data_IF_862575393824
#
_entry.id   IF_862575393824
#
_cell.length_a   1.000
_cell.length_b   1.000
_cell.length_c   1.000
_cell.angle_alpha   90.00
_cell.angle_beta   90.00
_cell.angle_gamma   90.00
#
_symmetry.space_group_name_H-M   'P 1'
#
loop_
_entity.id
_entity.type
_entity.pdbx_description
1 polymer ?
#
# COMPACT_ATOMS: atom_id res chain seq x y z
N UNK A 1 -20.46 10.50 -6.29
CA UNK A 1 -20.64 11.47 -5.03
C UNK A 1 -19.91 10.19 -3.58
N UNK A 2 -20.92 9.37 -3.08
CA UNK A 2 -20.69 8.08 -2.34
C UNK A 2 -19.24 7.78 -2.31
N UNK A 3 -19.16 7.03 -3.83
CA UNK A 3 -17.70 6.58 -3.83
C UNK A 3 -16.68 7.35 -3.45
N UNK A 4 -16.99 8.30 -3.55
CA UNK A 4 -15.29 9.65 -3.14
C UNK A 4 -14.98 9.78 -1.96
N UNK A 5 -15.81 10.12 -0.83
CA UNK A 5 -16.26 10.34 0.08
C UNK A 5 -15.70 8.80 0.65
N UNK A 6 -16.43 7.78 0.34
CA UNK A 6 -15.97 6.52 1.11
C UNK A 6 -14.73 5.97 0.47
N UNK A 7 -14.06 5.81 -0.43
CA UNK A 7 -12.27 6.13 -0.52
C UNK A 7 -11.51 6.68 0.18
N UNK A 8 -11.89 8.06 0.42
CA UNK A 8 -11.25 8.90 1.45
C UNK A 8 -10.89 8.43 2.79
N UNK A 9 -12.36 7.63 3.69
CA UNK A 9 -12.54 6.87 4.62
C UNK A 9 -11.78 5.71 4.93
N UNK A 10 -12.16 5.02 3.48
CA UNK A 10 -11.20 3.39 3.72
C UNK A 10 -9.89 4.04 3.81
N UNK A 11 -9.39 4.79 2.93
CA UNK A 11 -7.67 5.22 2.96
C UNK A 11 -7.54 6.24 4.31
N UNK A 12 -7.84 6.92 5.28
CA UNK A 12 -7.67 6.95 6.72
C UNK A 12 -7.95 6.11 7.48
N UNK A 13 -8.48 5.03 7.21
CA UNK A 13 -8.80 4.12 8.29
C UNK A 13 -7.38 2.95 8.19
N UNK A 14 -6.77 2.71 6.87
CA UNK A 14 -5.68 2.33 5.99
C UNK A 14 -4.77 2.66 7.02
N UNK A 15 -4.65 3.82 6.78
CA UNK A 15 -3.25 4.56 7.54
C UNK A 15 -3.40 5.14 8.92
N UNK A 16 -4.23 5.04 9.99
CA UNK A 16 -4.70 4.70 11.16
C UNK A 16 -4.26 3.17 11.29
N UNK A 17 -4.73 2.13 10.79
CA UNK A 17 -4.59 0.69 11.08
C UNK A 17 -2.78 0.46 10.76
N UNK A 18 -2.13 0.75 9.60
CA UNK A 18 -0.94 0.70 9.49
C UNK A 18 0.04 1.49 10.84
N UNK A 19 -0.44 2.91 10.87
CA UNK A 19 0.44 3.31 12.68
C UNK A 19 0.06 2.51 14.27
N UNK A 20 -1.22 1.83 14.08
CA UNK A 20 -1.55 1.09 15.31
C UNK A 20 -0.21 -0.44 14.87
N UNK A 21 -0.54 -1.23 13.79
CA UNK A 21 0.49 -1.83 13.87
C UNK A 21 1.75 -1.61 13.72
N UNK A 22 2.61 -0.62 13.11
CA UNK A 22 3.66 -0.02 13.63
C UNK A 22 4.12 -0.25 15.18
N UNK A 23 3.26 1.11 15.54
CA UNK A 23 3.37 0.98 17.26
C UNK A 23 3.28 0.03 17.99
N UNK A 24 2.22 -0.99 17.83
CA UNK A 24 2.49 -2.51 18.68
C UNK A 24 3.45 -3.48 18.33
N UNK A 25 4.14 -3.17 17.03
CA UNK A 25 4.85 -4.14 16.74
C UNK A 25 5.96 -3.67 17.31
N UNK A 26 6.98 -2.72 17.37
CA UNK A 26 7.36 -2.42 17.90
C UNK A 26 7.51 -2.53 19.82
N UNK A 27 6.39 -2.84 20.26
CA UNK A 27 6.03 -3.12 21.33
C UNK A 27 6.69 -4.50 21.66
N UNK A 28 5.73 -5.23 20.57
CA UNK A 28 5.82 -7.10 20.96
C UNK A 28 7.02 -7.32 20.73
N UNK A 29 8.14 -7.02 20.00
CA UNK A 29 9.39 -7.51 19.95
C UNK A 29 10.64 -7.60 21.15
N UNK A 30 10.11 -6.22 22.21
CA UNK A 30 10.69 -6.40 23.59
C UNK A 30 10.27 -7.87 24.33
N UNK A 31 9.12 -7.87 23.81
CA UNK A 31 8.50 -9.67 24.77
C UNK A 31 8.68 -10.76 24.34
N UNK A 32 9.42 -11.46 24.84
CA UNK A 32 9.90 -12.34 24.04
C UNK A 32 8.61 -13.66 24.10
N UNK A 33 8.31 -13.89 23.18
CA UNK A 33 7.23 -15.11 23.03
C UNK A 33 7.77 -16.35 23.13
N UNK A 34 7.70 -16.99 24.39
CA UNK A 34 7.62 -18.52 24.83
C UNK A 34 6.95 -19.13 24.22
N UNK A 35 7.01 -19.66 23.12
CA UNK A 35 6.61 -21.00 22.37
C UNK A 35 6.77 -22.42 22.82
N UNK A 36 5.46 -22.57 23.49
CA UNK A 36 4.51 -23.68 23.41
C UNK A 36 4.20 -24.82 22.15
N UNK A 37 5.21 -26.02 21.54
CA UNK A 37 4.97 -26.37 20.16
C UNK A 37 3.57 -27.10 20.34
N UNK A 38 2.65 -26.77 19.46
CA UNK A 38 1.56 -27.64 18.75
C UNK A 38 1.82 -28.97 18.35
N UNK A 39 1.65 -29.97 18.76
CA UNK A 39 2.15 -31.44 17.68
C UNK A 39 0.94 -31.62 17.08
N UNK A 40 0.82 -31.55 15.72
CA UNK A 40 0.37 -32.04 14.61
C UNK A 40 0.61 -32.89 14.25
N UNK A 41 -0.40 -34.16 14.36
CA UNK A 41 0.17 -35.49 13.63
C UNK A 41 0.36 -35.83 11.89
N UNK A 42 0.64 -36.51 11.38
CA UNK A 42 0.89 -36.67 9.97
C UNK A 42 0.22 -36.74 9.03
N UNK A 43 0.30 -36.70 7.50
CA UNK A 43 -0.32 -37.25 6.42
C UNK A 43 -0.36 -38.45 6.50
N UNK A 44 -1.85 -39.17 5.25
CA UNK A 44 -1.38 -39.84 4.76
C UNK A 44 -2.45 -39.97 3.27
N UNK A 45 -2.31 -41.02 2.11
CA UNK A 45 -2.64 -40.72 0.96
C UNK A 45 -3.19 -42.02 1.39
N UNK A 46 -4.33 -42.74 0.47
CA UNK A 46 -4.70 -43.77 0.09
C UNK A 46 -5.70 -43.49 -1.05
N UNK A 47 -5.61 -44.70 -1.71
CA UNK A 47 -6.47 -45.34 -2.51
C UNK A 47 -6.76 -46.49 -2.88
N UNK A 48 -7.74 -47.01 -2.65
CA UNK A 48 -8.35 -48.51 -3.55
C UNK A 48 -10.05 -48.78 -3.53
N UNK A 49 -10.20 -49.44 -4.19
CA UNK A 49 -11.90 -49.52 -4.59
C UNK A 49 -12.38 -51.44 -3.31
N UNK A 50 -13.56 -51.70 -4.21
CA UNK A 50 -14.62 -51.75 -5.11
C UNK A 50 -15.87 -51.97 -4.49
N UNK A 51 -16.45 -52.04 -5.58
CA UNK A 51 -17.91 -52.84 -5.76
C UNK A 51 -18.90 -53.60 -4.35
N UNK A 52 -20.17 -53.31 -4.28
CA UNK A 52 -21.42 -53.98 -4.96
C UNK A 52 -22.36 -53.57 -4.07
N UNK A 53 -23.49 -53.35 -4.96
CA UNK A 53 -25.33 -53.55 -4.26
C UNK A 53 -26.19 -53.48 -5.47
N UNK A 54 -26.68 -54.42 -5.70
CA UNK A 54 -27.61 -54.16 -6.54
C UNK A 54 -29.22 -53.98 -6.14
N UNK A 55 -29.75 -53.13 -7.38
CA UNK A 55 -31.21 -53.22 -7.41
C UNK A 55 -31.94 -52.90 -8.65
N UNK A 56 -32.34 -53.50 -9.58
CA UNK A 56 -33.34 -53.79 -10.73
C UNK A 56 -34.39 -52.24 -11.01
N UNK A 57 -34.19 -51.97 -12.08
CA UNK A 57 -35.15 -51.00 -13.14
C UNK A 57 -35.20 -51.26 -14.58
N UNK A 58 -36.16 -51.74 -15.54
CA UNK A 58 -36.35 -51.72 -16.48
C UNK A 58 -36.33 -50.35 -17.19
N UNK A 59 -35.06 -49.97 -17.47
CA UNK A 59 -35.15 -48.53 -18.65
C UNK A 59 -34.85 -49.14 -19.68
N UNK A 60 -34.64 -48.75 -20.85
CA UNK A 60 -34.01 -48.77 -22.47
C UNK A 60 -32.26 -47.63 -21.76
N UNK A 61 -31.17 -48.43 -21.22
CA UNK A 61 -29.96 -47.45 -20.65
C UNK A 61 -29.11 -47.40 -22.04
N UNK A 62 -28.44 -46.73 -22.66
CA UNK A 62 -28.24 -46.41 -23.31
C UNK A 62 -26.65 -46.39 -22.91
N UNK A 63 -26.18 -47.86 -22.99
CA UNK A 63 -24.60 -48.40 -22.89
C UNK A 63 -23.65 -46.99 -23.61
N UNK A 64 -23.04 -45.91 -23.36
CA UNK A 64 -21.77 -45.38 -23.47
C UNK A 64 -20.62 -45.91 -23.28
N UNK A 65 -19.79 -45.63 -24.28
CA UNK A 65 -18.47 -46.17 -23.82
C UNK A 65 -17.98 -45.27 -22.93
N UNK A 66 -17.19 -45.86 -21.39
CA UNK A 66 -16.89 -45.11 -20.57
C UNK A 66 -15.58 -44.69 -20.55
N UNK A 67 -15.24 -44.96 -21.87
CA UNK A 67 -13.73 -44.69 -22.24
C UNK A 67 -14.01 -43.07 -23.21
N UNK A 68 -14.38 -42.19 -22.24
CA UNK A 68 -13.96 -40.57 -22.65
C UNK A 68 -12.93 -40.00 -23.10
N UNK A 69 -12.09 -40.12 -24.48
CA UNK A 69 -11.21 -39.59 -24.39
C UNK A 69 -11.00 -38.16 -24.75
N UNK A 70 -10.07 -37.92 -23.67
CA UNK A 70 -9.91 -36.44 -23.20
C UNK A 70 -8.70 -35.91 -24.25
N UNK A 71 -9.32 -35.41 -25.58
CA UNK A 71 -8.37 -34.70 -26.37
C UNK A 71 -7.92 -33.09 -25.63
N UNK A 72 -6.91 -33.29 -25.71
CA UNK A 72 -6.45 -31.90 -25.63
C UNK A 72 -6.61 -30.67 -26.33
N UNK A 73 -6.95 -29.73 -26.89
CA UNK A 73 -7.22 -28.69 -28.21
C UNK A 73 -5.73 -28.09 -27.86
N UNK A 74 -5.02 -27.49 -28.97
CA UNK A 74 -3.94 -26.84 -28.23
C UNK A 74 -4.02 -25.68 -27.81
N UNK A 75 -2.97 -24.87 -27.10
CA UNK A 75 -3.47 -23.98 -25.82
C UNK A 75 -3.60 -22.54 -26.70
N UNK A 76 -3.58 -22.61 -27.97
CA UNK A 76 -3.95 -21.15 -28.67
C UNK A 76 -5.60 -21.55 -29.14
N UNK A 77 -6.12 -22.56 -29.82
CA UNK A 77 -7.44 -22.87 -30.10
C UNK A 77 -8.43 -23.10 -28.74
N UNK A 78 -7.52 -23.67 -28.31
CA UNK A 78 -8.53 -23.78 -26.58
C UNK A 78 -8.71 -22.67 -26.15
N UNK A 79 -8.43 -21.34 -25.97
CA UNK A 79 -8.66 -20.26 -25.33
C UNK A 79 -9.63 -19.54 -26.08
N UNK A 80 -9.33 -19.12 -27.64
CA UNK A 80 -10.82 -18.83 -27.97
C UNK A 80 -11.52 -20.05 -28.25
N UNK A 81 -11.68 -20.83 -28.47
CA UNK A 81 -12.70 -21.86 -28.12
C UNK A 81 -13.22 -21.75 -26.78
N UNK A 82 -12.67 -21.57 -25.64
CA UNK A 82 -13.40 -21.21 -24.46
C UNK A 82 -13.73 -19.61 -23.97
N UNK A 83 -13.35 -18.71 -24.98
CA UNK A 83 -13.70 -17.74 -25.15
C UNK A 83 -14.78 -17.42 -26.40
N UNK A 84 -15.08 -17.79 -27.00
CA UNK A 84 -16.36 -18.50 -27.90
C UNK A 84 -17.97 -18.99 -27.13
N UNK A 85 -17.08 -19.43 -25.92
CA UNK A 85 -18.32 -20.53 -25.13
C UNK A 85 -18.32 -20.20 -23.93
N UNK A 86 -18.30 -18.75 -23.49
CA UNK A 86 -18.26 -18.03 -22.31
C UNK A 86 -19.65 -17.22 -22.65
N UNK A 87 -20.96 -18.03 -21.26
CA UNK A 87 -22.22 -17.26 -21.42
C UNK A 87 -21.86 -15.81 -21.68
N UNK A 88 -23.11 -14.78 -21.76
CA UNK A 88 -23.16 -13.18 -21.70
C UNK A 88 -22.62 -12.52 -20.92
N UNK A 89 -23.17 -13.31 -19.38
CA UNK A 89 -22.45 -12.67 -18.14
C UNK A 89 -21.15 -13.26 -17.92
N UNK A 90 -20.51 -14.13 -18.08
CA UNK A 90 -19.29 -15.06 -17.53
C UNK A 90 -18.30 -13.66 -18.95
N UNK A 91 -18.95 -13.56 -19.89
CA UNK A 91 -18.30 -12.16 -20.94
C UNK A 91 -18.13 -10.75 -20.64
N UNK A 92 -19.42 -10.58 -20.23
CA UNK A 92 -19.11 -9.31 -18.87
C UNK A 92 -17.74 -9.29 -17.80
N UNK A 93 -17.94 -9.58 -17.20
CA UNK A 93 -16.88 -10.45 -16.20
C UNK A 93 -15.58 -10.41 -16.70
N UNK A 94 -15.68 -11.14 -17.62
CA UNK A 94 -14.36 -11.47 -18.22
C UNK A 94 -14.05 -9.47 -19.26
N UNK A 95 -14.55 -9.22 -19.55
CA UNK A 95 -14.21 -7.25 -20.14
C UNK A 95 -14.01 -6.98 -18.63
N UNK A 96 -15.04 -7.07 -17.81
CA UNK A 96 -14.29 -6.15 -16.53
C UNK A 96 -12.77 -6.52 -15.90
N UNK A 97 -12.85 -7.82 -16.20
CA UNK A 97 -11.29 -8.10 -15.76
C UNK A 97 -10.29 -7.62 -16.95
N UNK A 98 -10.38 -7.97 -18.31
CA UNK A 98 -9.93 -7.45 -19.11
C UNK A 98 -9.30 -5.85 -19.13
N UNK A 99 -10.46 -4.96 -18.80
CA UNK A 99 -11.05 -3.47 -18.00
C UNK A 99 -10.08 -3.36 -17.00
N UNK A 100 -9.61 -4.02 -16.05
CA UNK A 100 -9.27 -3.78 -14.63
C UNK A 100 -7.50 -4.22 -15.02
N UNK A 101 -7.19 -5.17 -16.13
CA UNK A 101 -6.18 -5.60 -16.45
C UNK A 101 -5.14 -4.45 -17.32
N UNK A 102 -6.43 -4.00 -17.82
CA UNK A 102 -5.93 -2.66 -19.12
C UNK A 102 -5.53 -1.42 -18.32
N UNK A 103 -5.96 -1.61 -17.01
CA UNK A 103 -6.00 0.08 -16.05
C UNK A 103 -4.10 0.07 -15.52
N UNK A 104 -4.31 -1.48 -14.90
CA UNK A 104 -2.97 -1.97 -14.55
C UNK A 104 -1.52 -1.58 -15.28
N UNK A 105 -0.70 -1.07 -14.83
CA UNK A 105 1.17 -1.00 -15.44
C UNK A 105 1.49 -2.25 -15.72
N UNK A 106 1.75 -2.62 -17.11
CA UNK A 106 2.34 -3.47 -17.70
C UNK A 106 3.85 -3.87 -16.69
N UNK A 107 3.40 -5.07 -16.64
CA UNK A 107 4.67 -5.76 -15.87
C UNK A 107 6.47 -5.21 -15.77
N UNK A 108 6.55 -4.98 -16.94
CA UNK A 108 7.97 -4.47 -17.61
C UNK A 108 8.00 -2.69 -16.73
N UNK A 109 7.01 -1.73 -16.84
CA UNK A 109 6.83 -0.83 -16.59
C UNK A 109 6.78 -0.43 -15.11
N UNK A 110 6.11 -1.58 -14.32
CA UNK A 110 6.01 -1.54 -12.59
C UNK A 110 7.72 -2.44 -12.06
N UNK A 111 7.91 -2.81 -13.03
CA UNK A 111 9.49 -3.53 -12.90
C UNK A 111 10.76 -2.16 -13.10
N UNK A 112 10.16 -1.51 -14.19
CA UNK A 112 11.15 -0.23 -13.69
C UNK A 112 10.37 0.77 -12.81
N UNK A 113 9.41 1.27 -12.29
CA UNK A 113 9.32 1.93 -11.55
C UNK A 113 9.91 1.47 -10.33
N UNK A 114 9.73 0.25 -9.62
CA UNK A 114 10.27 -0.43 -8.94
C UNK A 114 11.79 -0.88 -8.54
N UNK A 115 12.73 -0.70 -9.95
CA UNK A 115 13.93 -0.12 -9.94
C UNK A 115 14.34 1.05 -9.58
N UNK A 116 13.46 2.08 -10.20
CA UNK A 116 14.24 3.39 -9.80
C UNK A 116 13.87 3.93 -8.57
N UNK A 117 12.72 2.93 -7.62
CA UNK A 117 12.30 3.23 -6.09
C UNK A 117 12.97 2.67 -5.10
N UNK A 118 13.49 1.20 -5.82
CA UNK A 118 14.22 0.62 -4.64
C UNK A 118 15.43 0.91 -3.69
N UNK A 119 16.55 2.13 -4.34
CA UNK A 119 17.78 2.39 -4.61
C UNK A 119 17.29 3.94 -3.35
N UNK A 120 16.45 4.35 -3.26
CA UNK A 120 15.80 5.21 -2.63
C UNK A 120 15.31 5.07 -1.04
N UNK A 121 14.21 3.59 -1.54
CA UNK A 121 13.43 3.58 -0.62
C UNK A 121 14.52 2.46 0.07
N UNK A 122 15.78 2.25 -0.08
CA UNK A 122 17.00 1.76 0.95
C UNK A 122 17.90 2.13 1.24
N UNK A 123 18.05 2.82 0.98
CA UNK A 123 18.89 4.29 1.26
C UNK A 123 18.51 5.07 2.45
N UNK A 124 16.96 5.18 1.92
CA UNK A 124 16.26 5.86 3.51
C UNK A 124 16.34 4.89 4.71
N UNK A 125 16.16 3.97 4.45
CA UNK A 125 15.71 2.96 5.51
C UNK A 125 17.09 2.67 6.34
N UNK A 126 17.90 2.57 5.72
CA UNK A 126 19.04 2.64 6.34
C UNK A 126 19.27 3.65 6.92
N UNK A 127 19.68 4.78 6.58
CA UNK A 127 19.93 6.26 6.98
C UNK A 127 19.18 6.30 8.71
N UNK A 128 17.77 5.89 8.31
CA UNK A 128 16.74 5.70 9.31
C UNK A 128 17.41 4.70 10.87
N UNK A 129 18.15 4.02 10.22
CA UNK A 129 18.14 3.03 11.39
C UNK A 129 19.66 2.82 11.84
N UNK A 130 20.67 3.57 10.98
CA UNK A 130 21.88 3.76 11.41
C UNK A 130 21.24 5.11 12.62
N UNK A 131 20.54 6.05 11.99
CA UNK A 131 20.58 7.18 12.92
C UNK A 131 20.14 6.82 14.23
N UNK A 132 19.04 5.91 14.35
CA UNK A 132 18.46 5.39 15.64
C UNK A 132 19.37 4.60 16.71
N UNK A 133 20.81 4.20 16.54
CA UNK A 133 22.40 3.73 16.63
C UNK A 133 22.45 5.24 17.65
N UNK A 134 22.53 6.48 16.69
CA UNK A 134 22.89 8.23 17.14
C UNK A 134 21.88 8.69 18.71
N UNK A 135 20.94 8.33 18.17
CA UNK A 135 19.89 9.49 18.79
C UNK A 135 18.52 8.47 19.44
N UNK A 136 17.83 9.23 20.38
CA UNK A 136 16.70 8.42 20.64
C UNK A 136 15.51 8.75 19.92
N UNK A 137 14.96 7.18 19.50
CA UNK A 137 13.96 6.87 18.19
C UNK A 137 13.04 8.05 18.24
N UNK A 138 12.27 8.56 19.59
CA UNK A 138 11.30 9.62 19.68
C UNK A 138 11.89 10.90 18.82
N UNK A 139 13.07 11.14 19.00
CA UNK A 139 13.63 12.45 18.26
C UNK A 139 14.43 12.08 16.59
N UNK A 140 14.42 11.38 16.15
CA UNK A 140 14.52 10.60 15.33
C UNK A 140 13.31 10.41 14.74
N UNK A 141 12.05 10.31 15.00
CA UNK A 141 10.95 10.33 14.96
C UNK A 141 10.45 11.55 14.36
N UNK A 142 10.75 12.46 14.95
CA UNK A 142 10.68 13.94 14.83
C UNK A 142 11.05 15.04 13.78
N UNK A 143 12.68 14.09 13.62
CA UNK A 143 13.09 14.48 12.11
C UNK A 143 12.63 14.03 11.25
N UNK A 144 11.83 12.63 10.92
CA UNK A 144 11.58 11.88 9.97
C UNK A 144 9.98 12.75 9.65
N UNK A 145 9.41 13.02 10.73
CA UNK A 145 8.36 13.87 10.28
C UNK A 145 8.17 15.19 9.47
N UNK A 146 9.19 15.72 9.29
CA UNK A 146 10.08 16.65 8.32
C UNK A 146 9.48 16.85 6.72
N UNK A 147 9.83 15.20 6.93
CA UNK A 147 8.94 14.10 4.92
C UNK A 147 8.11 15.00 4.27
N UNK A 148 7.06 15.01 5.39
CA UNK A 148 5.97 15.83 5.05
C UNK A 148 6.19 16.95 4.61
N UNK A 149 6.94 17.90 4.94
CA UNK A 149 7.94 19.06 4.08
C UNK A 149 8.30 18.91 2.90
N UNK A 150 9.24 17.90 2.92
CA UNK A 150 9.98 17.43 1.34
C UNK A 150 9.40 16.92 0.82
N UNK A 151 8.14 16.29 0.78
CA UNK A 151 7.05 15.76 0.03
C UNK A 151 6.66 16.65 -0.51
N UNK A 152 5.96 18.25 -0.12
CA UNK A 152 5.56 19.23 -0.27
C UNK A 152 6.24 19.65 -1.37
N UNK A 153 7.31 19.84 -0.87
CA UNK A 153 9.05 21.08 -1.65
C UNK A 153 8.93 20.14 -2.92
N UNK A 154 9.12 18.84 -3.49
CA UNK A 154 9.15 18.35 -3.96
C UNK A 154 7.61 18.10 -5.21
N UNK A 155 7.17 18.22 -4.43
CA UNK A 155 5.76 18.13 -5.48
C UNK A 155 5.22 19.48 -6.46
N UNK A 156 6.69 20.97 -6.03
CA UNK A 156 7.01 21.65 -6.93
C UNK A 156 7.69 21.19 -8.50
N UNK A 157 8.33 20.32 -8.22
CA UNK A 157 9.85 20.03 -9.10
C UNK A 157 9.27 19.03 -9.89
N UNK A 158 8.43 17.94 -9.38
CA UNK A 158 7.46 16.98 -9.86
C UNK A 158 6.46 17.15 -10.60
N UNK A 159 5.63 16.57 -11.70
CA UNK A 159 4.65 16.62 -11.89
C UNK A 159 3.80 15.44 -11.40
N UNK A 160 3.48 15.83 -10.21
CA UNK A 160 2.38 15.11 -9.19
C UNK A 160 1.03 15.47 -9.15
N UNK A 161 -0.18 14.47 -9.24
CA UNK A 161 -1.51 14.20 -9.54
C UNK A 161 -1.95 15.80 -8.99
N UNK A 162 -3.38 16.05 -9.12
CA UNK A 162 -3.35 17.26 -9.02
C UNK A 162 -4.10 17.29 -7.53
N UNK A 163 -4.37 16.18 -6.55
CA UNK A 163 -4.25 16.50 -5.04
C UNK A 163 -3.15 16.46 -4.93
N UNK A 164 -1.82 16.65 -5.21
CA UNK A 164 -0.41 16.72 -4.02
C UNK A 164 0.06 18.42 -4.73
N UNK A 165 -0.41 19.12 -5.00
CA UNK A 165 -0.45 20.42 -5.81
C UNK A 165 0.24 21.10 -4.95
N UNK A 166 1.45 21.66 -4.71
CA UNK A 166 1.78 23.12 -3.62
C UNK A 166 0.74 23.88 -3.34
N UNK A 167 0.52 24.34 -2.31
CA UNK A 167 -0.02 25.09 -1.65
C UNK A 167 0.09 25.99 -0.53
N UNK A 168 0.10 27.23 -0.43
CA UNK A 168 0.19 27.83 1.00
C UNK A 168 0.08 27.58 1.92
N UNK A 169 -1.79 27.00 2.43
CA UNK A 169 -2.03 26.42 3.03
C UNK A 169 -1.95 25.03 3.46
N UNK A 170 -1.64 24.12 2.53
CA UNK A 170 -0.69 22.96 2.77
C UNK A 170 0.43 23.24 3.46
N UNK A 171 1.05 23.90 3.03
CA UNK A 171 2.66 24.23 3.85
C UNK A 171 2.55 24.81 4.92
N UNK A 172 1.55 25.56 5.52
CA UNK A 172 1.38 26.64 6.83
C UNK A 172 1.21 25.54 7.58
N UNK A 173 0.10 24.25 7.35
CA UNK A 173 -0.68 23.05 7.85
C UNK A 173 0.65 21.98 8.25
N UNK A 174 1.65 21.60 7.39
CA UNK A 174 2.91 20.47 7.70
C UNK A 174 3.40 22.05 8.73
N UNK A 175 4.23 22.75 8.52
CA UNK A 175 4.51 23.28 9.89
C UNK A 175 4.42 23.82 10.83
N UNK A 176 2.87 23.91 11.08
CA UNK A 176 1.95 23.53 12.40
C UNK A 176 2.21 22.40 13.11
N UNK A 177 1.98 21.29 11.86
CA UNK A 177 1.98 20.12 12.37
C UNK A 177 3.56 19.60 13.04
N UNK A 178 4.49 19.97 12.21
CA UNK A 178 6.34 19.46 12.44
C UNK A 178 6.61 20.75 14.01
N UNK A 179 5.91 22.01 13.99
CA UNK A 179 6.09 22.47 15.32
C UNK A 179 5.37 21.96 16.77
N UNK A 180 4.37 21.35 16.53
CA UNK A 180 3.33 20.43 17.40
C UNK A 180 4.38 18.88 17.53
N UNK A 181 5.23 18.78 16.80
CA UNK A 181 5.47 17.55 17.15
C UNK A 181 7.14 17.69 17.66
N UNK A 182 7.74 18.83 17.45
CA UNK A 182 8.72 19.59 18.20
C UNK A 182 8.24 19.81 19.97
N UNK A 183 7.07 20.18 20.14
CA UNK A 183 6.47 20.79 21.10
C UNK A 183 6.33 19.68 22.05
N UNK A 184 6.34 18.31 21.61
CA UNK A 184 5.89 17.29 22.09
C UNK A 184 6.93 16.33 22.89
N UNK A 185 8.20 16.71 22.11
CA UNK A 185 9.78 16.42 22.46
C UNK A 185 10.57 16.95 23.27
N UNK A 186 10.56 18.32 23.46
CA UNK A 186 11.33 19.48 24.10
C UNK A 186 11.18 18.65 25.83
N UNK A 187 10.41 18.25 26.36
CA UNK A 187 10.93 17.90 27.24
C UNK A 187 12.08 16.41 27.75
N UNK A 188 11.91 15.35 26.68
CA UNK A 188 13.14 14.62 26.34
C UNK A 188 14.42 14.92 26.15
N UNK A 189 14.63 16.41 26.16
CA UNK A 189 15.88 16.84 25.40
C UNK A 189 17.18 17.06 26.50
N UNK A 190 17.78 16.00 26.26
CA UNK A 190 19.47 16.02 27.40
C UNK A 190 20.29 16.71 26.04
N UNK A 191 19.89 18.19 25.90
CA UNK A 191 20.82 18.31 24.42
C UNK A 191 22.21 18.23 24.67
N UNK A 192 23.09 17.38 24.47
CA UNK A 192 24.90 17.03 24.22
C UNK A 192 24.62 17.36 22.99
N UNK A 193 25.08 18.65 22.69
CA UNK A 193 25.15 19.35 21.23
C UNK A 193 26.39 18.21 20.49
N UNK A 194 27.38 17.73 21.07
CA UNK A 194 28.70 17.50 20.30
C UNK A 194 28.01 16.01 19.11
N UNK A 195 27.36 15.24 19.96
CA UNK A 195 27.04 14.30 19.10
C UNK A 195 25.51 14.00 18.41
N UNK A 196 25.08 15.08 18.42
CA UNK A 196 23.24 15.36 17.81
C UNK A 196 23.61 15.45 15.82
N UNK A 197 25.17 15.96 16.56
CA UNK A 197 25.44 16.51 14.59
C UNK A 197 25.60 15.39 13.42
N UNK A 198 25.39 14.42 13.90
CA UNK A 198 25.89 13.25 12.50
C UNK A 198 24.22 12.73 12.82
N UNK A 199 23.53 11.99 13.98
CA UNK A 199 22.40 11.60 14.08
C UNK A 199 21.31 12.41 13.01
N UNK A 200 21.45 13.50 13.62
CA UNK A 200 20.33 14.72 12.94
C UNK A 200 20.57 15.06 11.45
N UNK A 201 22.02 14.70 11.06
CA UNK A 201 22.00 14.86 9.55
C UNK A 201 21.94 13.68 8.90
N UNK A 202 21.83 12.59 9.72
CA UNK A 202 21.51 11.51 9.01
C UNK A 202 19.75 11.23 9.12
N UNK A 203 19.38 10.98 9.88
CA UNK A 203 17.89 11.41 9.99
C UNK A 203 17.11 12.57 8.91
N UNK A 204 18.05 13.57 8.99
CA UNK A 204 17.55 14.26 7.96
C UNK A 204 17.31 14.13 6.86
N UNK A 205 18.93 13.50 6.23
CA UNK A 205 19.17 13.03 4.83
C UNK A 205 17.94 11.89 4.74
N UNK A 206 17.87 10.78 5.18
CA UNK A 206 16.43 9.67 5.56
C UNK A 206 15.33 10.31 4.70
N UNK A 207 15.06 11.67 6.00
CA UNK A 207 13.69 12.24 5.67
C UNK A 207 13.60 12.98 3.74
N UNK A 208 14.58 13.38 3.54
CA UNK A 208 14.69 13.62 1.96
C UNK A 208 14.54 12.42 1.36
N UNK A 209 15.30 11.50 1.32
CA UNK A 209 15.57 10.45 0.43
C UNK A 209 13.93 9.65 0.71
N UNK A 210 13.06 9.73 1.69
CA UNK A 210 11.69 9.20 1.89
C UNK A 210 11.01 9.90 1.14
N UNK A 211 10.96 11.18 1.19
CA UNK A 211 10.17 11.90 0.39
C UNK A 211 10.02 11.72 -1.22
N UNK A 212 11.48 12.02 -1.51
CA UNK A 212 11.90 11.25 -3.30
C UNK A 212 11.02 10.21 -3.28
N UNK A 213 11.24 8.86 -2.44
CA UNK A 213 10.94 7.68 -2.59
C UNK A 213 9.65 7.75 -3.11
N UNK A 214 8.37 8.44 -2.30
CA UNK A 214 6.91 8.83 -2.42
C UNK A 214 6.56 9.46 -3.50
N UNK A 215 7.29 10.70 -3.21
CA UNK A 215 7.26 11.41 -4.55
C UNK A 215 7.30 11.06 -6.14
N UNK A 216 8.28 10.00 -6.23
CA UNK A 216 8.76 9.63 -7.27
C UNK A 216 7.43 8.15 -7.85
N UNK A 217 7.10 7.85 -6.80
CA UNK A 217 6.04 7.05 -6.77
C UNK A 217 4.83 7.65 -7.20
N UNK A 218 4.47 8.49 -6.47
CA UNK A 218 3.38 9.36 -6.79
C UNK A 218 3.04 9.53 -8.29
N UNK A 219 4.65 10.79 -9.01
CA UNK A 219 4.58 11.01 -10.29
C UNK A 219 4.24 9.75 -11.38
N UNK A 220 4.63 7.94 -11.15
CA UNK A 220 4.25 7.43 -12.12
C UNK A 220 2.45 6.42 -11.52
N UNK A 221 1.96 6.87 -10.56
CA UNK A 221 0.76 6.42 -9.49
C UNK A 221 -0.10 7.15 -9.48
N UNK A 222 -0.61 7.66 -10.45
CA UNK A 222 -1.90 8.62 -9.96
C UNK A 222 -3.24 7.76 -8.81
N UNK A 223 -3.78 6.84 -9.26
CA UNK A 223 -4.74 5.77 -9.51
C UNK A 223 -4.17 4.51 -8.28
N UNK A 224 -5.20 4.33 -7.50
CA UNK A 224 -4.66 2.98 -6.91
C UNK A 224 -5.21 1.65 -8.15
N UNK A 225 -5.93 1.56 -9.08
CA UNK A 225 -5.86 0.91 -9.89
C UNK A 225 -5.05 0.68 -11.06
N UNK A 226 -4.00 1.16 -10.65
CA UNK A 226 -3.05 0.94 -11.96
C UNK A 226 -1.60 0.32 -11.36
N UNK A 227 -1.68 0.38 -9.90
CA UNK A 227 -0.23 -0.51 -9.69
C UNK A 227 -0.60 -2.03 -8.77
N UNK A 228 -0.44 -3.07 -9.40
CA UNK A 228 -0.22 -3.87 -8.26
C UNK A 228 0.46 -4.03 -7.36
N UNK A 229 0.13 -3.49 -6.05
CA UNK A 229 0.92 -2.72 -5.18
C UNK A 229 1.61 -4.52 -4.55
N UNK A 230 1.19 -5.92 -4.86
CA UNK A 230 1.85 -6.71 -4.45
C UNK A 230 3.20 -7.14 -5.10
N UNK A 231 3.10 -7.26 -6.24
CA UNK A 231 4.01 -7.17 -6.97
C UNK A 231 4.84 -6.17 -6.94
N UNK A 232 4.90 -5.12 -6.59
CA UNK A 232 5.50 -3.80 -6.86
C UNK A 232 6.10 -3.68 -5.50
N UNK A 233 5.68 -4.42 -4.25
CA UNK A 233 6.26 -4.41 -3.27
C UNK A 233 7.38 -5.87 -3.10
N UNK A 234 7.28 -6.65 -3.98
CA UNK A 234 7.85 -8.25 -4.62
C UNK A 234 9.16 -7.50 -5.19
N UNK A 235 8.92 -6.79 -6.02
CA UNK A 235 10.09 -6.13 -7.04
C UNK A 235 10.53 -5.52 -6.08
N UNK A 236 10.58 -4.42 -5.29
CA UNK A 236 11.32 -3.70 -4.73
C UNK A 236 12.25 -4.73 -3.48
N UNK A 237 11.64 -5.55 -3.17
CA UNK A 237 12.09 -6.41 -2.28
C UNK A 237 13.22 -6.92 -2.77
N UNK A 238 12.93 -7.75 -4.15
CA UNK A 238 14.09 -8.27 -4.88
C UNK A 238 15.29 -7.26 -4.99
N UNK A 239 15.06 -5.88 -5.76
CA UNK A 239 15.74 -5.12 -6.11
C UNK A 239 16.86 -4.92 -4.96
N UNK A 240 16.12 -4.63 -3.67
CA UNK A 240 17.32 -4.37 -2.66
C UNK A 240 17.65 -5.70 -2.12
N UNK A 241 17.42 -6.42 -2.29
CA UNK A 241 18.37 -7.89 -2.12
C UNK A 241 19.19 -8.22 -3.01
N UNK A 242 19.09 -7.84 -4.00
CA UNK A 242 20.33 -7.63 -5.25
C UNK A 242 21.22 -6.15 -5.56
N UNK A 243 20.84 -5.33 -4.77
CA UNK A 243 21.51 -3.98 -4.53
C UNK A 243 22.02 -3.49 -3.54
N UNK A 244 21.46 -4.01 -2.42
CA UNK A 244 22.31 -4.56 -0.79
C UNK A 244 23.40 -5.38 -0.67
N UNK A 245 23.18 -6.92 -1.23
CA UNK A 245 24.24 -7.87 -0.86
C UNK A 245 25.43 -7.64 -1.10
N UNK A 246 25.46 -6.83 -2.09
CA UNK A 246 27.26 -6.32 -1.89
C UNK A 246 27.92 -5.78 -1.28
N UNK A 247 26.97 -4.87 -0.25
CA UNK A 247 27.36 -4.14 0.86
C UNK A 247 27.83 -4.76 2.14
N UNK A 248 27.18 -6.09 2.13
CA UNK A 248 27.52 -6.99 3.05
C UNK A 248 29.22 -7.21 2.75
N UNK A 249 29.25 -7.70 2.07
CA UNK A 249 30.92 -8.46 1.67
C UNK A 249 31.71 -7.32 1.45
N UNK A 250 31.49 -6.04 1.40
CA UNK A 250 32.64 -4.72 1.20
C UNK A 250 32.72 -4.57 2.90
N UNK A 251 31.95 -4.30 3.59
CA UNK A 251 31.81 -4.10 5.30
C UNK A 251 32.80 -5.13 5.82
N UNK A 252 32.37 -6.71 5.46
CA UNK A 252 33.50 -7.66 6.10
C UNK A 252 34.75 -7.24 5.52
N UNK A 253 35.33 -6.84 3.97
CA UNK A 253 36.72 -6.14 3.44
C UNK A 253 37.01 -5.14 4.49
N UNK A 254 36.23 -4.35 4.86
CA UNK A 254 36.72 -2.68 5.48
C UNK A 254 36.62 -3.51 7.47
N UNK A 255 36.83 -4.88 7.95
CA UNK A 255 36.88 -4.93 9.08
C UNK A 255 35.53 -4.31 9.94
N UNK A 256 34.49 -3.93 9.45
CA UNK A 256 33.52 -2.89 10.14
C UNK A 256 32.83 -3.72 10.82
N UNK A 257 32.30 -5.10 10.52
CA UNK A 257 31.42 -5.92 10.92
C UNK A 257 32.23 -7.61 10.63
N UNK A 258 32.08 -8.48 11.52
CA UNK A 258 32.59 -9.83 11.21
C UNK A 258 31.43 -10.61 10.62
N UNK A 259 31.18 -10.86 9.57
CA UNK A 259 30.21 -11.69 8.66
C UNK A 259 30.11 -13.25 9.40
N UNK A 260 28.55 -13.11 10.41
CA UNK A 260 28.35 -14.63 11.16
C UNK A 260 27.41 -15.18 10.54
N UNK A 261 26.78 -15.92 10.67
CA UNK A 261 25.65 -16.25 9.95
C UNK A 261 24.94 -16.53 11.50
N UNK A 262 23.15 -16.36 11.14
CA UNK A 262 22.75 -15.81 12.36
C UNK A 262 21.64 -17.61 12.61
N UNK A 263 21.85 -17.73 13.96
CA UNK A 263 21.65 -19.17 14.11
C UNK A 263 19.78 -19.10 13.58
N UNK A 264 19.38 -20.01 13.33
CA UNK A 264 18.12 -20.63 13.22
C UNK A 264 16.86 -19.80 13.34
N UNK A 265 17.11 -19.84 15.27
CA UNK A 265 16.14 -18.77 16.22
C UNK A 265 16.27 -17.39 15.27
N UNK A 266 17.09 -16.60 15.69
CA UNK A 266 17.58 -15.38 15.55
C UNK A 266 17.18 -15.00 13.92
N UNK A 267 17.46 -16.16 12.73
CA UNK A 267 16.89 -16.10 11.15
C UNK A 267 15.44 -15.87 11.32
N UNK A 268 14.84 -16.84 11.91
CA UNK A 268 13.15 -16.75 11.89
C UNK A 268 13.10 -15.72 12.80
N UNK A 269 13.06 -15.12 13.96
CA UNK A 269 12.99 -13.87 14.39
C UNK A 269 13.02 -12.75 13.65
N UNK A 270 13.64 -12.72 12.83
CA UNK A 270 14.47 -11.88 12.00
C UNK A 270 13.88 -11.74 10.94
N UNK A 271 12.97 -12.97 10.21
CA UNK A 271 12.24 -13.10 9.24
C UNK A 271 10.93 -12.48 9.89
N UNK A 272 10.33 -13.05 11.11
CA UNK A 272 9.12 -12.64 11.17
C UNK A 272 9.04 -10.94 11.51
N UNK A 273 10.08 -10.63 12.08
CA UNK A 273 9.74 -9.03 12.25
C UNK A 273 10.11 -8.29 11.15
N UNK A 274 10.65 -8.57 9.98
CA UNK A 274 11.20 -8.30 8.95
C UNK A 274 9.53 -7.77 8.56
N UNK A 275 8.74 -9.24 8.15
CA UNK A 275 7.44 -9.49 7.69
C UNK A 275 6.43 -8.83 8.47
N UNK A 276 6.45 -8.44 9.85
CA UNK A 276 5.11 -7.61 10.55
C UNK A 276 5.77 -6.41 11.05
N UNK A 277 6.89 -6.25 11.27
CA UNK A 277 7.25 -4.81 11.82
C UNK A 277 7.32 -3.43 10.26
N UNK A 278 8.55 -4.53 9.19
CA UNK A 278 8.54 -3.53 7.92
C UNK A 278 7.63 -3.94 7.19
N UNK A 279 6.88 -4.72 6.36
CA UNK A 279 6.82 -5.40 5.10
C UNK A 279 4.93 -4.78 5.53
N UNK A 280 4.31 -5.13 6.07
CA UNK A 280 3.14 -5.50 6.61
C UNK A 280 2.56 -4.20 6.75
N UNK A 281 3.13 -3.16 7.78
CA UNK A 281 2.26 -1.59 7.52
C UNK A 281 2.64 -1.14 6.20
N UNK A 282 3.74 -1.34 6.32
CA UNK A 282 4.18 -0.67 4.82
C UNK A 282 2.88 -0.77 3.50
N UNK A 283 2.85 -1.92 3.33
CA UNK A 283 1.81 -2.46 2.22
C UNK A 283 0.60 -1.75 2.38
N UNK A 284 -0.11 -1.87 3.79
CA UNK A 284 -0.94 -0.88 4.10
C UNK A 284 -0.90 -0.03 3.85
N UNK A 285 0.08 1.08 4.38
CA UNK A 285 0.00 2.67 4.01
C UNK A 285 0.28 2.81 2.89
N UNK A 286 1.10 2.02 2.25
CA UNK A 286 0.64 2.69 0.51
C UNK A 286 -0.64 2.41 0.29
N UNK A 287 -1.30 1.54 0.51
CA UNK A 287 -2.70 1.49 0.16
C UNK A 287 -3.51 2.69 0.40
N UNK A 288 -3.63 3.11 1.86
CA UNK A 288 -3.87 4.56 2.75
C UNK A 288 -3.14 5.69 1.85
N UNK A 289 -1.96 5.29 1.41
CA UNK A 289 -1.70 6.70 0.34
C UNK A 289 -1.95 6.68 -0.68
N UNK A 290 -2.15 5.39 -1.49
CA UNK A 290 -2.86 5.59 -2.78
C UNK A 290 -3.94 6.01 -2.76
N UNK A 291 -5.23 5.38 -2.09
CA UNK A 291 -6.53 5.87 -1.72
C UNK A 291 -6.72 7.56 -1.06
N UNK A 292 -5.82 7.81 -0.79
CA UNK A 292 -5.98 9.64 -0.13
C UNK A 292 -5.03 10.45 -1.12
N UNK A 293 -3.61 10.69 -0.60
CA UNK A 293 -2.84 11.68 -0.99
C UNK A 293 -1.83 10.97 -0.35
N UNK A 294 -0.14 11.47 -0.78
CA UNK A 294 0.79 11.20 -0.80
C UNK A 294 1.20 12.22 0.73
N UNK A 295 0.65 13.54 0.65
CA UNK A 295 1.06 14.42 2.02
C UNK A 295 -0.02 13.97 3.57
N UNK A 296 -0.57 13.70 2.70
CA UNK A 296 -2.09 12.65 4.20
C UNK A 296 -0.92 11.48 4.35
N UNK A 297 -0.94 10.54 4.05
CA UNK A 297 0.08 9.62 4.32
C UNK A 297 1.35 10.14 5.10
N UNK A 298 2.42 10.64 4.59
CA UNK A 298 3.09 11.15 5.12
C UNK A 298 3.29 12.17 6.75
N UNK A 299 1.59 12.79 6.64
CA UNK A 299 1.49 13.39 7.92
C UNK A 299 0.89 12.89 8.58
N UNK A 300 0.13 11.08 8.29
CA UNK A 300 0.00 10.22 9.56
C UNK A 300 1.36 9.80 10.28
N UNK A 301 2.71 9.94 9.45
CA UNK A 301 3.70 9.22 10.41
C UNK A 301 3.94 10.28 11.21
N UNK A 302 3.45 11.32 11.65
CA UNK A 302 3.71 12.42 12.46
C UNK A 302 2.91 12.14 13.16
N UNK A 303 1.70 11.52 13.33
CA UNK A 303 0.15 11.75 14.14
C UNK A 303 0.49 9.85 15.06
N UNK A 304 2.04 9.66 14.63
CA UNK A 304 2.24 8.31 14.82
C UNK A 304 3.19 8.49 16.76
N UNK A 305 3.60 9.82 16.70
CA UNK A 305 4.31 9.92 17.38
C UNK A 305 3.21 10.54 19.22
N UNK A 306 2.31 11.37 18.41
CA UNK A 306 1.82 11.60 20.04
C UNK A 306 1.06 10.07 20.17
N UNK A 307 0.84 9.73 19.31
CA UNK A 307 -0.08 8.36 19.51
C UNK A 307 0.54 7.02 20.42
N UNK A 308 2.14 6.95 19.73
CA UNK A 308 2.88 5.88 20.85
C UNK A 308 3.11 6.40 22.06
N UNK A 309 2.66 7.64 22.80
CA UNK A 309 3.01 8.19 23.98
C UNK A 309 1.56 8.06 24.57
N UNK A 310 0.19 7.87 23.84
CA UNK A 310 -0.86 8.06 24.58
C UNK A 310 -0.93 6.34 24.65
N UNK A 311 -0.62 5.25 23.84
CA UNK A 311 -0.07 4.30 23.99
C UNK A 311 0.66 3.36 25.30
N UNK A 312 1.62 3.94 25.43
CA UNK A 312 2.69 3.68 26.20
C UNK A 312 1.82 4.13 27.32
N UNK A 313 1.15 5.47 28.00
CA UNK A 313 0.40 5.96 28.65
C UNK A 313 -0.24 4.96 29.44
N UNK A 314 -1.17 4.48 28.37
CA UNK A 314 -2.57 3.51 28.57
C UNK A 314 -1.66 2.12 29.09
N UNK A 315 -0.63 1.31 28.44
CA UNK A 315 -0.45 0.23 29.03
C UNK A 315 0.61 0.01 29.64
N UNK A 316 1.12 1.38 30.32
CA UNK A 316 2.43 0.91 31.53
C UNK A 316 1.77 1.16 32.92
N UNK A 317 2.30 0.14 33.48
CA UNK A 317 1.83 0.31 35.49
C UNK A 317 3.08 1.25 36.10
N UNK A 318 4.56 1.61 34.98
CA UNK A 318 6.07 2.58 35.70
C UNK A 318 5.11 3.87 35.38
N UNK A 319 5.59 4.71 37.06
CA UNK A 319 5.41 5.94 37.41
C UNK A 319 5.85 7.13 36.29
N UNK A 320 7.04 6.29 35.53
CA UNK A 320 7.93 6.90 34.66
C UNK A 320 7.09 7.33 33.22
N UNK A 321 6.25 6.44 33.02
CA UNK A 321 5.20 6.36 31.86
C UNK A 321 4.04 7.54 32.14
N UNK A 322 3.31 7.66 33.41
CA UNK A 322 2.57 8.30 33.56
C UNK A 322 2.80 9.43 33.85
N UNK A 323 4.09 10.38 34.34
CA UNK A 323 4.25 11.79 34.06
C UNK A 323 4.61 12.51 32.61
N UNK A 324 5.08 11.13 31.62
CA UNK A 324 4.85 11.79 30.12
C UNK A 324 3.54 12.00 30.00
N UNK A 325 2.69 11.48 30.03
CA UNK A 325 1.31 11.57 29.91
C UNK A 325 0.67 13.19 30.41
N UNK A 326 1.27 13.11 31.73
CA UNK A 326 0.22 14.37 32.51
C UNK A 326 1.09 15.83 32.29
N UNK A 327 2.27 16.21 31.12
CA UNK A 327 3.36 17.28 31.33
C UNK A 327 2.39 18.34 30.32
N UNK A 328 2.11 19.30 30.41
CA UNK A 328 1.15 20.14 29.85
C UNK A 328 2.02 20.82 28.68
N UNK A 329 2.72 20.45 28.24
CA UNK A 329 3.80 20.43 27.00
C UNK A 329 3.42 19.17 25.96
N UNK A 330 3.17 17.82 26.56
CA UNK A 330 1.99 17.08 25.73
C UNK A 330 0.72 17.25 24.79
N UNK A 331 -0.18 17.61 25.62
CA UNK A 331 -1.12 18.66 25.50
C UNK A 331 -1.05 19.39 24.48
N UNK A 332 -0.32 20.73 24.28
CA UNK A 332 0.33 21.91 24.05
C UNK A 332 0.70 21.54 22.59
N UNK A 333 1.54 20.40 22.58
CA UNK A 333 1.76 19.63 21.06
C UNK A 333 0.74 19.12 20.27
N UNK A 334 0.00 18.12 21.33
CA UNK A 334 -1.12 17.29 20.60
C UNK A 334 -1.82 18.29 20.55
N UNK A 335 -2.73 19.53 20.60
CA UNK A 335 -3.60 20.03 20.22
C UNK A 335 -3.06 20.80 18.20
N UNK A 336 -1.88 21.22 18.23
CA UNK A 336 -1.53 21.71 17.12
C UNK A 336 -1.39 20.52 15.95
N UNK A 337 -1.06 19.17 16.67
CA UNK A 337 -0.81 18.20 15.33
C UNK A 337 -2.06 17.70 14.53
N UNK A 338 -2.80 17.20 15.84
CA UNK A 338 -4.43 17.23 15.58
C UNK A 338 -5.02 17.74 14.38
N UNK A 339 -5.13 18.77 14.91
CA UNK A 339 -5.97 20.22 14.25
C UNK A 339 -5.35 20.09 12.71
N UNK A 340 -4.01 19.73 12.93
CA UNK A 340 -3.43 20.12 11.49
C UNK A 340 -3.70 19.09 10.79
N UNK A 341 -4.03 17.83 10.95
CA UNK A 341 -3.96 16.98 10.17
C UNK A 341 -5.36 16.31 9.61
N UNK A 342 -6.21 17.15 10.59
CA UNK A 342 -7.71 16.97 10.43
C UNK A 342 -8.18 18.53 9.09
N UNK A 343 -7.22 19.38 9.44
CA UNK A 343 -7.33 20.59 8.28
C UNK A 343 -6.80 20.08 7.06
N UNK A 344 -6.01 19.24 7.47
CA UNK A 344 -5.73 18.77 5.93
C UNK A 344 -6.27 18.04 5.19
N UNK A 345 -7.10 16.99 6.04
CA UNK A 345 -8.14 16.32 5.24
C UNK A 345 -9.02 16.94 4.61
N UNK A 346 -9.58 17.80 5.72
CA UNK A 346 -10.63 18.97 4.70
C UNK A 346 -10.32 19.68 3.58
N UNK A 347 -9.46 20.46 3.42
CA UNK A 347 -8.81 20.90 2.61
C UNK A 347 -8.60 20.14 1.19
N UNK A 348 -7.80 18.94 1.59
CA UNK A 348 -7.80 17.73 0.17
C UNK A 348 -9.91 17.44 -0.07
N UNK A 349 -10.30 16.85 0.48
CA UNK A 349 -11.78 16.89 0.14
C UNK A 349 -12.44 18.56 -0.64
N UNK A 350 -11.98 19.87 0.03
CA UNK A 350 -12.26 20.42 -0.66
C UNK A 350 -12.06 20.70 -2.28
N UNK A 351 -10.53 20.33 -2.09
CA UNK A 351 -9.85 19.88 -3.66
C UNK A 351 -10.68 19.46 -4.32
N UNK A 352 -10.76 17.93 -4.04
CA UNK A 352 -11.39 16.99 -4.87
C UNK A 352 -13.05 17.27 -4.94
N UNK A 353 -13.64 18.09 -4.53
CA UNK A 353 -15.20 18.42 -4.22
C UNK A 353 -15.08 19.35 -5.89
N UNK A 354 -14.34 20.74 -5.79
CA UNK A 354 -13.81 21.87 -6.82
C UNK A 354 -13.61 21.14 -7.85
N UNK A 355 -12.45 19.97 -7.92
CA UNK A 355 -11.85 19.27 -9.37
C UNK A 355 -13.24 18.31 -10.24
N UNK A 356 -13.98 17.82 -9.17
CA UNK A 356 -15.18 16.83 -9.69
C UNK A 356 -16.37 17.96 -10.23
N UNK A 357 -16.75 19.13 -9.65
CA UNK A 357 -17.94 19.91 -10.13
C UNK A 357 -17.27 20.38 -11.72
N UNK A 358 -16.46 20.73 -11.82
CA UNK A 358 -15.36 21.19 -13.31
C UNK A 358 -16.04 19.71 -13.69
N UNK A 359 -15.46 18.93 -13.68
CA UNK A 359 -15.28 17.47 -14.84
C UNK A 359 -16.52 17.03 -14.57
N UNK A 360 -17.52 17.34 -14.20
CA UNK A 360 -18.93 17.10 -14.58
C UNK A 360 -19.61 18.09 -15.08
N UNK A 361 -19.34 19.19 -14.99
CA UNK A 361 -19.89 20.28 -16.12
C UNK A 361 -19.31 20.19 -17.53
N UNK A 362 -18.03 19.92 -17.62
CA UNK A 362 -17.37 19.25 -18.84
C UNK A 362 -17.74 18.27 -19.47
N UNK A 363 -18.25 17.39 -18.74
CA UNK A 363 -18.33 15.90 -19.32
C UNK A 363 -19.99 15.96 -19.42
N UNK A 364 -20.94 16.23 -19.06
CA UNK A 364 -22.26 17.15 -19.25
C UNK A 364 -22.14 17.47 -20.34
N UNK A 365 -21.46 18.28 -20.91
CA UNK A 365 -21.40 18.64 -22.47
C UNK A 365 -21.14 17.57 -23.38
N UNK A 366 -19.74 16.92 -22.61
CA UNK A 366 -19.21 15.89 -24.10
C UNK A 366 -19.99 14.92 -23.86
N UNK A 367 -20.84 14.84 -23.07
CA UNK A 367 -21.81 13.73 -23.35
C UNK A 367 -23.45 13.89 -23.71
N UNK A 368 -23.21 15.40 -23.84
CA UNK A 368 -24.51 15.72 -24.56
C UNK A 368 -24.12 16.02 -26.54
N UNK A 369 -22.97 15.88 -26.89
CA UNK A 369 -22.28 15.46 -27.75
C UNK A 369 -22.08 14.08 -28.16
N UNK A 370 -21.44 13.47 -27.39
CA UNK A 370 -21.19 12.12 -27.65
C UNK A 370 -22.91 10.91 -27.82
N UNK A 371 -24.11 11.32 -27.14
CA UNK A 371 -25.49 10.69 -27.47
C UNK A 371 -25.92 11.02 -28.54
N UNK A 372 -25.36 12.06 -29.47
CA UNK A 372 -26.00 12.05 -30.83
C UNK A 372 -25.00 11.46 -32.12
N UNK A 373 -24.34 10.79 -31.53
CA UNK A 373 -23.53 10.12 -32.55
C UNK A 373 -23.23 8.56 -32.70
N UNK A 374 -23.82 7.98 -30.88
CA UNK A 374 -24.03 6.47 -31.00
C UNK A 374 -25.43 6.26 -30.93
N UNK A 375 -26.50 6.87 -30.73
CA UNK A 375 -27.82 6.89 -31.33
C UNK A 375 -28.44 5.87 -32.98
N UNK A 376 -27.15 6.83 -33.79
CA UNK A 376 -27.29 6.12 -34.52
C UNK A 376 -27.07 5.49 -35.28
N UNK A 377 -25.83 4.52 -34.49
CA UNK A 377 -25.32 3.29 -34.48
C UNK A 377 -25.99 2.26 -34.12
N UNK A 378 -27.08 1.96 -32.49
CA UNK A 378 -27.17 1.45 -31.88
C UNK A 378 -28.40 0.63 -32.71
N UNK A 379 -29.26 1.74 -33.48
CA UNK A 379 -30.70 1.49 -34.36
C UNK A 379 -30.47 0.53 -35.26
N UNK A 380 -28.93 0.29 -36.12
CA UNK A 380 -28.91 -0.62 -37.37
C UNK A 380 -28.26 -1.70 -37.11
N UNK A 381 -28.61 -2.39 -35.97
CA UNK A 381 -27.80 -4.24 -36.02
C UNK A 381 -29.16 -4.93 -35.26
N UNK A 382 -30.74 -4.45 -35.55
CA UNK A 382 -31.28 -5.48 -35.25
C UNK A 382 -31.24 -6.49 -36.73
N UNK A 383 -30.49 -7.41 -36.90
CA UNK A 383 -30.37 -8.27 -37.82
C UNK A 383 -31.50 -9.68 -37.91
N UNK A 384 -32.90 -9.04 -37.91
CA UNK A 384 -33.55 -9.85 -38.31
C UNK A 384 -34.49 -9.28 -39.33
N UNK A 385 -34.46 -9.88 -40.57
CA UNK A 385 -34.90 -9.56 -42.11
C UNK A 385 -36.30 -10.52 -41.56
N UNK A 386 -37.33 -9.95 -41.30
CA UNK A 386 -38.64 -10.74 -41.45
C UNK A 386 -38.69 -10.77 -42.95
N UNK A 387 -38.54 -12.01 -43.56
CA UNK A 387 -38.74 -12.22 -44.69
C UNK A 387 -40.27 -12.45 -44.78
N UNK A 388 -41.04 -11.00 -45.45
CA UNK A 388 -42.52 -11.15 -45.99
C UNK A 388 -42.61 -11.88 -47.36
N UNK A 389 -43.09 -12.86 -47.18
CA UNK A 389 -43.05 -14.30 -48.04
C UNK A 389 -44.55 -13.81 -48.86
N UNK A 390 -44.07 -12.34 -50.11
CA UNK A 390 -45.39 -12.68 -51.06
C UNK A 390 -46.50 -13.30 -51.09
N UNK A 391 -47.50 -13.56 -51.28
CA UNK A 391 -48.46 -14.38 -51.89
C UNK A 391 -49.27 -13.77 -52.61
N UNK A 392 -49.21 -13.06 -53.96
CA UNK A 392 -50.00 -13.21 -54.87
C UNK A 392 -50.49 -14.65 -54.71
N UNK A 393 -52.01 -15.16 -55.19
CA UNK A 393 -52.73 -15.55 -55.33
C UNK A 393 -54.14 -15.88 -55.55
#
# INVERSE_FOLDING_TARGET
>A
MHNLSQRLTLGLLLLLLADIIWIVSSKFTNSSVSYVPIKNPSMTSGTESDDSGTAKSNNKVVRFNKVAEVRHLSETEAKEALMARLSYSATLRAREICRLSRQLLNLHQTAKLAFTVAPLWGVANLLHQVSMVYMEHTLVSVVMSTTSFFTLLLSLFFVTPSTDRFTVAKLITVLFSITGNVIITLPDSHFSFSEINIGFALSLCSAVFYALNIVTLRSWVDHEDKLDIILYFGLIGLFNVLMFWPLFIFLHYFELETFEWPNKQQAMSLIINGVVKATLPEVIWLWGCLLTSSIIATMSIGLTIPMSIILRGISSQNISDHERFSLPSFYLGLVPTTVSYFFLIWLTHQYNYNQNEYNCLSHCQRKKLIRLRDGDAEQAESLIQIHETDKEV
#
